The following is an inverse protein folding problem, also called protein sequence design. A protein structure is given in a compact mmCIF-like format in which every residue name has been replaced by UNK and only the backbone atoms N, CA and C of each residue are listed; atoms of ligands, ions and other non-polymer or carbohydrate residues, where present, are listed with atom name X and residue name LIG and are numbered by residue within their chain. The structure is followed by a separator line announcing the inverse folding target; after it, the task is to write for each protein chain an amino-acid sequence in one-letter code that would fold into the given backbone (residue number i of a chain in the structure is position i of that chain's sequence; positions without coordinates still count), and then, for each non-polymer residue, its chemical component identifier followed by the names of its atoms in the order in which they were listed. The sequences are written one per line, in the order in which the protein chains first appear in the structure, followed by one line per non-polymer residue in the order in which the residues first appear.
data_IF_661335605338
#
_entry.id   IF_661335605338
#
_cell.length_a   1.000
_cell.length_b   1.000
_cell.length_c   1.000
_cell.angle_alpha   90.00
_cell.angle_beta   90.00
_cell.angle_gamma   90.00
#
_symmetry.space_group_name_H-M   'P 1'
#
loop_
_entity.id
_entity.type
_entity.pdbx_description
1 polymer ?
#
# COMPACT_ATOMS: atom_id res chain seq x y z
N UNK A 1 42.03 20.68 9.21
CA UNK A 1 40.92 20.15 8.96
C UNK A 1 39.82 19.28 9.38
N UNK A 2 38.90 20.27 8.61
CA UNK A 2 37.68 19.41 9.61
C UNK A 2 36.79 18.37 8.69
N UNK A 3 36.64 17.21 8.91
CA UNK A 3 36.36 15.87 8.29
C UNK A 3 34.07 16.42 8.29
N UNK A 4 34.58 16.31 6.98
CA UNK A 4 33.08 16.82 6.89
C UNK A 4 32.51 15.04 6.58
N UNK A 5 31.72 14.94 7.49
CA UNK A 5 31.04 13.56 7.49
C UNK A 5 30.06 13.46 6.87
N UNK A 6 30.32 13.35 5.05
CA UNK A 6 29.52 13.12 4.57
C UNK A 6 27.61 12.31 4.90
N UNK A 7 27.22 12.84 5.35
CA UNK A 7 25.78 11.94 6.07
C UNK A 7 25.46 11.73 4.72
N UNK A 8 25.23 10.60 3.74
CA UNK A 8 24.45 10.31 2.89
C UNK A 8 22.82 10.67 3.37
N UNK A 9 22.05 11.25 3.08
CA UNK A 9 20.70 11.22 3.21
C UNK A 9 19.96 10.37 2.71
N UNK A 10 19.74 9.19 3.43
CA UNK A 10 19.03 8.11 3.22
C UNK A 10 17.31 8.21 3.17
N UNK A 11 17.15 9.03 3.23
CA UNK A 11 15.62 9.40 3.23
C UNK A 11 15.05 9.12 1.74
N UNK A 12 15.47 10.31 0.77
CA UNK A 12 14.94 10.13 -0.41
C UNK A 12 14.57 8.64 -0.48
N UNK A 13 15.99 7.61 -0.59
CA UNK A 13 15.88 6.41 -0.65
C UNK A 13 14.74 5.50 -0.07
N UNK A 14 14.27 5.60 0.64
CA UNK A 14 13.76 4.92 1.43
C UNK A 14 12.00 5.09 1.17
N UNK A 15 11.76 6.49 0.88
CA UNK A 15 10.81 7.01 -0.30
C UNK A 15 10.27 6.20 -1.52
N UNK A 16 11.99 6.34 -2.24
CA UNK A 16 11.78 5.80 -3.59
C UNK A 16 11.60 3.85 -3.50
N UNK A 17 12.57 3.76 -2.12
CA UNK A 17 11.61 1.75 -2.31
C UNK A 17 10.04 1.88 -1.69
N UNK A 18 9.53 2.69 -1.02
CA UNK A 18 7.86 2.46 -0.42
C UNK A 18 7.35 2.58 -2.01
N UNK A 19 7.88 3.52 -2.92
CA UNK A 19 7.39 4.04 -3.93
C UNK A 19 7.62 2.86 -5.00
N UNK A 20 8.64 1.79 -5.02
CA UNK A 20 9.14 1.36 -5.93
C UNK A 20 8.40 -0.48 -5.59
N UNK A 21 8.02 -0.63 -4.23
CA UNK A 21 7.53 -1.77 -3.81
C UNK A 21 5.68 -1.27 -4.37
N UNK A 22 5.04 -0.58 -3.90
CA UNK A 22 3.62 -0.19 -4.00
C UNK A 22 3.67 0.02 -5.51
N UNK A 23 4.82 0.31 -6.14
CA UNK A 23 4.39 -0.07 -7.85
C UNK A 23 4.39 -1.55 -8.44
N UNK A 24 5.20 -2.13 -7.53
CA UNK A 24 5.41 -3.73 -8.29
C UNK A 24 4.74 -4.59 -7.20
N UNK A 25 3.67 -4.63 -6.52
CA UNK A 25 2.53 -4.19 -5.90
C UNK A 25 1.17 -4.31 -7.26
N UNK A 26 0.99 -3.55 -8.09
CA UNK A 26 0.01 -3.35 -8.67
C UNK A 26 -0.28 -4.41 -9.71
N UNK A 27 1.05 -4.98 -10.69
CA UNK A 27 0.15 -6.36 -11.51
C UNK A 27 0.81 -7.50 -10.71
N UNK A 28 0.78 -7.28 -9.69
CA UNK A 28 0.66 -8.66 -8.43
C UNK A 28 -0.67 -8.49 -8.06
N UNK A 29 -1.23 -7.33 -7.55
CA UNK A 29 -2.46 -7.17 -7.20
C UNK A 29 -3.44 -7.76 -8.52
N UNK A 30 -3.52 -7.63 -9.76
CA UNK A 30 -4.30 -7.70 -10.62
C UNK A 30 -3.83 -8.74 -10.94
N UNK A 31 -2.93 -9.60 -10.90
CA UNK A 31 -2.60 -11.07 -11.73
C UNK A 31 -3.25 -11.82 -10.52
N UNK A 32 -3.27 -11.57 -9.07
CA UNK A 32 -3.78 -12.29 -8.10
C UNK A 32 -5.20 -12.36 -8.40
N UNK A 33 -5.97 -11.02 -8.14
CA UNK A 33 -7.84 -11.20 -8.61
C UNK A 33 -7.84 -11.82 -9.92
N UNK A 34 -7.51 -11.95 -11.08
CA UNK A 34 -8.07 -12.61 -12.42
C UNK A 34 -7.89 -13.89 -11.29
N UNK A 35 -6.59 -14.38 -11.16
CA UNK A 35 -6.28 -15.67 -11.00
C UNK A 35 -7.09 -16.79 -9.61
N UNK A 36 -7.09 -15.69 -8.94
CA UNK A 36 -7.74 -16.21 -7.38
C UNK A 36 -8.99 -15.17 -6.97
N UNK A 37 -9.30 -14.16 -6.58
CA UNK A 37 -10.74 -13.83 -6.21
C UNK A 37 -11.69 -13.73 -7.52
N UNK A 38 -11.28 -13.32 -8.88
CA UNK A 38 -12.33 -13.81 -9.90
C UNK A 38 -13.59 -15.06 -9.79
N UNK A 39 -12.49 -16.53 -10.05
CA UNK A 39 -13.22 -17.43 -9.62
C UNK A 39 -13.90 -17.85 -8.55
N UNK A 40 -13.06 -17.02 -7.20
CA UNK A 40 -14.17 -17.27 -5.93
C UNK A 40 -15.15 -16.87 -6.07
N UNK A 41 -15.09 -15.39 -6.44
CA UNK A 41 -16.41 -14.93 -6.23
C UNK A 41 -17.78 -14.99 -7.39
N UNK A 42 -16.77 -15.86 -8.64
CA UNK A 42 -17.61 -16.94 -9.23
C UNK A 42 -18.97 -17.58 -9.08
N UNK A 43 -17.56 -18.73 -8.23
CA UNK A 43 -18.33 -19.95 -7.33
C UNK A 43 -18.80 -19.41 -6.22
N UNK A 44 -19.51 -17.95 -5.53
CA UNK A 44 -20.26 -18.12 -4.44
C UNK A 44 -21.12 -17.71 -4.80
N UNK A 45 -21.47 -16.70 -6.53
CA UNK A 45 -22.37 -16.47 -6.61
C UNK A 45 -23.33 -17.95 -7.15
N UNK A 46 -22.86 -18.77 -7.71
CA UNK A 46 -23.46 -19.47 -7.92
C UNK A 46 -24.60 -20.59 -6.48
N UNK A 47 -24.17 -19.90 -5.37
CA UNK A 47 -24.37 -20.61 -3.89
C UNK A 47 -25.63 -19.82 -3.12
N UNK A 48 -25.79 -18.67 -3.66
CA UNK A 48 -26.87 -17.86 -2.56
C UNK A 48 -27.79 -16.52 -4.34
N UNK A 49 -29.53 -16.59 -3.77
CA UNK A 49 -29.84 -16.08 -4.88
C UNK A 49 -30.75 -15.13 -4.44
N UNK A 50 -29.81 -14.64 -2.67
CA UNK A 50 -30.49 -13.54 -2.53
C UNK A 50 -29.87 -12.02 -2.87
N UNK A 51 -30.53 -10.83 -3.19
CA UNK A 51 -29.92 -9.83 -3.66
C UNK A 51 -28.94 -8.97 -2.75
N UNK A 52 -28.58 -9.27 -1.48
CA UNK A 52 -27.58 -8.70 -0.62
C UNK A 52 -26.44 -9.35 -1.02
N UNK A 53 -26.65 -10.92 -0.82
CA UNK A 53 -25.54 -11.44 -1.55
C UNK A 53 -24.77 -10.65 -2.65
N UNK A 54 -25.50 -10.64 -3.52
CA UNK A 54 -25.57 -10.22 -4.87
C UNK A 54 -24.63 -8.87 -4.60
N UNK A 55 -24.90 -7.81 -3.91
CA UNK A 55 -24.47 -6.69 -3.62
C UNK A 55 -22.97 -7.03 -2.51
N UNK A 56 -23.07 -8.02 -1.96
CA UNK A 56 -21.97 -8.24 -1.28
C UNK A 56 -20.28 -8.76 -2.36
N UNK A 57 -20.77 -9.35 -2.91
CA UNK A 57 -20.17 -10.22 -4.24
C UNK A 57 -19.40 -8.97 -4.59
N UNK A 58 -20.57 -7.94 -5.34
CA UNK A 58 -20.27 -7.12 -6.30
C UNK A 58 -19.34 -6.01 -5.57
N UNK A 59 -19.24 -5.66 -4.73
CA UNK A 59 -18.83 -4.91 -3.42
C UNK A 59 -17.87 -5.79 -3.21
N UNK A 60 -16.84 -6.24 -3.05
CA UNK A 60 -15.86 -7.08 -3.26
C UNK A 60 -15.44 -7.23 -4.08
N UNK A 61 -15.46 -7.08 -5.29
CA UNK A 61 -15.31 -7.38 -6.29
C UNK A 61 -14.48 -5.94 -6.99
N UNK A 62 -15.32 -4.77 -6.75
CA UNK A 62 -15.18 -3.97 -6.18
C UNK A 62 -14.00 -3.05 -5.66
N UNK A 63 -14.39 -3.46 -4.64
CA UNK A 63 -12.88 -3.05 -3.44
C UNK A 63 -12.14 -3.64 -3.93
N UNK A 64 -11.69 -5.03 -4.13
CA UNK A 64 -10.71 -5.35 -4.39
C UNK A 64 -10.08 -4.64 -5.86
N UNK A 65 -10.47 -4.39 -6.59
CA UNK A 65 -10.26 -3.62 -7.91
C UNK A 65 -9.60 -2.29 -7.59
N UNK A 66 -10.38 -1.42 -7.12
CA UNK A 66 -10.09 -0.13 -6.59
C UNK A 66 -8.75 -0.05 -5.71
N UNK A 67 -8.64 -1.19 -4.91
CA UNK A 67 -7.39 -1.09 -4.27
C UNK A 67 -6.29 -0.60 -4.82
N UNK A 68 -6.45 -1.65 -6.46
CA UNK A 68 -5.24 -1.15 -6.94
C UNK A 68 -4.80 0.09 -7.41
N UNK A 69 -6.02 0.63 -7.93
CA UNK A 69 -6.00 2.21 -7.68
C UNK A 69 -5.23 2.62 -6.92
N UNK A 70 -6.06 2.76 -5.47
CA UNK A 70 -5.05 3.05 -4.14
C UNK A 70 -3.59 2.41 -4.32
N UNK A 71 -3.45 1.84 -3.93
CA UNK A 71 -1.45 1.09 -3.89
C UNK A 71 -0.64 1.96 -5.03
N UNK A 72 -1.02 2.26 -6.08
CA UNK A 72 -0.64 3.08 -7.65
C UNK A 72 -0.45 4.29 -7.40
N UNK A 73 -1.98 5.09 -6.30
CA UNK A 73 -1.72 6.66 -6.23
C UNK A 73 -0.89 6.44 -4.56
N UNK A 74 -0.66 5.17 -4.00
CA UNK A 74 0.80 5.43 -2.71
C UNK A 74 1.88 5.41 -3.16
N UNK A 75 2.05 4.93 -4.70
CA UNK A 75 3.73 4.52 -5.44
C UNK A 75 4.02 5.79 -5.71
N UNK A 76 3.02 6.60 -6.29
CA UNK A 76 2.69 8.44 -6.69
C UNK A 76 3.48 8.99 -5.55
N UNK A 77 2.54 8.88 -4.20
CA UNK A 77 2.85 10.23 -3.42
C UNK A 77 3.89 9.65 -2.38
N UNK A 78 4.41 8.33 -2.59
CA UNK A 78 6.01 8.03 -1.92
C UNK A 78 7.12 8.56 -2.87
N UNK A 79 7.06 8.48 -4.07
CA UNK A 79 7.71 9.22 -5.14
C UNK A 79 7.82 10.85 -5.17
N UNK A 80 6.60 11.23 -5.15
CA UNK A 80 6.66 12.59 -4.80
C UNK A 80 7.55 13.23 -3.34
N UNK A 81 7.41 11.92 -2.49
CA UNK A 81 7.89 12.73 -1.03
C UNK A 81 9.21 12.45 -0.95
N UNK A 82 9.88 11.74 -2.11
CA UNK A 82 11.04 11.27 -1.98
C UNK A 82 11.72 12.43 -2.80
N UNK A 83 11.16 13.54 -3.01
CA UNK A 83 11.72 14.70 -3.59
C UNK A 83 11.63 16.14 -2.43
N UNK A 84 10.28 16.11 -1.58
CA UNK A 84 10.29 16.84 -0.48
C UNK A 84 10.72 16.51 0.52
N UNK A 85 11.27 15.46 0.93
CA UNK A 85 11.75 15.01 2.19
C UNK A 85 10.58 14.06 3.10
N UNK A 86 9.38 14.02 2.20
CA UNK A 86 8.14 13.60 3.28
C UNK A 86 7.14 14.56 2.57
N UNK A 87 5.28 14.40 3.66
CA UNK A 87 4.51 15.48 3.07
C UNK A 87 4.67 16.74 4.06
N UNK A 88 4.38 17.78 2.61
CA UNK A 88 4.43 18.96 3.34
C UNK A 88 2.80 19.42 3.94
N UNK A 89 2.07 19.66 3.35
CA UNK A 89 0.73 19.72 3.76
C UNK A 89 -0.35 18.77 4.80
N UNK A 90 -1.14 19.75 5.18
CA UNK A 90 -1.77 18.96 6.98
C UNK A 90 -2.77 17.50 6.01
N UNK A 91 -3.01 17.85 4.49
CA UNK A 91 -4.24 16.97 3.79
C UNK A 91 -2.86 15.97 3.36
N UNK A 92 -1.72 16.43 3.08
CA UNK A 92 -0.53 14.93 2.56
C UNK A 92 -0.30 14.08 3.90
N UNK A 93 -0.27 14.71 5.22
CA UNK A 93 -0.17 14.77 6.78
C UNK A 93 -1.16 13.36 6.98
N UNK A 94 -2.70 13.88 6.42
CA UNK A 94 -3.36 13.01 6.74
C UNK A 94 -3.68 11.66 5.49
N UNK A 95 -2.92 11.87 4.56
CA UNK A 95 -3.43 10.71 3.26
C UNK A 95 -2.13 9.76 4.36
N UNK A 96 -0.87 10.37 4.51
CA UNK A 96 0.27 9.69 5.08
C UNK A 96 0.04 8.71 6.32
N UNK A 97 -0.77 9.05 6.92
CA UNK A 97 -1.45 8.43 8.67
C UNK A 97 -2.28 7.58 8.09
N UNK A 98 -3.06 7.85 7.14
CA UNK A 98 -4.44 7.21 6.67
C UNK A 98 -3.43 5.78 5.74
N UNK A 99 -2.58 6.04 5.10
CA UNK A 99 -2.06 4.54 4.32
C UNK A 99 -1.21 4.15 5.53
N UNK A 100 -0.71 4.78 6.45
CA UNK A 100 -0.19 3.48 7.38
C UNK A 100 -1.31 3.07 8.41
N UNK A 101 -2.07 3.51 9.10
CA UNK A 101 -2.83 3.42 9.83
C UNK A 101 -3.95 2.08 9.43
N UNK A 102 -4.72 2.72 7.85
CA UNK A 102 -5.27 1.64 7.23
C UNK A 102 -4.63 0.69 6.90
N UNK A 103 -3.39 0.28 6.34
CA UNK A 103 -2.39 -0.39 5.95
C UNK A 103 -2.26 -1.49 7.22
N UNK A 104 -1.93 -0.87 8.34
CA UNK A 104 -1.37 -1.39 9.42
C UNK A 104 -2.83 -2.65 10.01
N UNK A 105 -4.16 -1.82 9.88
CA UNK A 105 -5.75 -2.14 10.18
C UNK A 105 -5.96 -3.36 9.13
N UNK A 106 -5.51 -3.23 7.80
CA UNK A 106 -6.12 -4.17 6.93
C UNK A 106 -5.19 -5.30 6.87
N UNK A 107 -3.77 -5.12 6.82
CA UNK A 107 -2.71 -5.93 7.33
C UNK A 107 -2.91 -7.59 7.81
N UNK A 108 -3.51 -6.71 9.44
CA UNK A 108 -3.90 -7.64 10.27
C UNK A 108 -4.41 -9.06 9.65
N UNK A 109 -5.23 -8.87 8.73
CA UNK A 109 -5.83 -10.03 8.18
C UNK A 109 -5.45 -10.67 7.64
N UNK A 110 -4.34 -10.58 6.26
CA UNK A 110 -3.47 -11.59 5.71
C UNK A 110 -2.78 -11.87 6.72
N UNK A 111 -1.79 -11.15 8.02
CA UNK A 111 -1.40 -11.83 8.83
C UNK A 111 -1.47 -13.28 9.64
N UNK A 112 -2.92 -12.78 10.07
CA UNK A 112 -3.62 -14.09 10.41
C UNK A 112 -3.71 -15.40 9.41
N UNK A 113 -3.77 -15.45 8.63
CA UNK A 113 -3.90 -16.25 7.55
C UNK A 113 -2.20 -17.08 6.82
N UNK A 114 -1.33 -16.10 7.30
CA UNK A 114 -0.13 -16.57 6.99
C UNK A 114 0.09 -16.33 5.59
N UNK A 115 -0.09 -15.15 4.82
CA UNK A 115 0.27 -14.48 3.87
C UNK A 115 0.81 -13.28 3.66
N UNK A 116 2.15 -13.17 3.76
CA UNK A 116 2.82 -11.78 3.92
C UNK A 116 2.80 -11.10 2.71
N UNK A 117 2.97 -11.64 1.67
CA UNK A 117 3.29 -11.59 0.12
C UNK A 117 2.78 -9.40 0.05
N UNK A 118 1.39 -9.75 0.80
CA UNK A 118 0.82 -8.56 0.34
C UNK A 118 1.10 -7.19 1.46
N UNK A 119 1.66 -7.76 3.21
CA UNK A 119 2.36 -7.24 3.48
C UNK A 119 3.21 -6.44 3.27
N UNK A 120 4.18 -7.42 3.00
CA UNK A 120 5.73 -6.81 2.14
C UNK A 120 5.62 -5.36 1.24
N UNK A 121 4.99 -5.99 0.12
CA UNK A 121 4.66 -4.87 -1.07
C UNK A 121 3.81 -4.05 -0.57
N UNK A 122 2.70 -3.93 -0.38
CA UNK A 122 1.79 -2.69 -0.34
C UNK A 122 1.18 -2.04 1.19
N UNK A 123 1.16 -2.93 2.16
CA UNK A 123 0.76 -2.40 3.63
C UNK A 123 1.20 -2.35 4.24
N UNK A 124 2.19 -2.63 5.05
CA UNK A 124 2.74 -2.62 6.06
C UNK A 124 4.66 -2.02 5.55
N UNK A 125 5.10 -2.54 4.18
CA UNK A 125 6.59 -2.42 3.97
C UNK A 125 6.66 -1.01 3.50
N UNK A 126 6.24 -0.93 2.68
CA UNK A 126 5.71 1.42 1.95
C UNK A 126 5.67 1.83 3.00
N UNK A 127 4.44 1.84 4.05
CA UNK A 127 4.21 2.58 5.15
C UNK A 127 5.21 2.68 6.13
N UNK A 128 6.14 2.02 6.59
CA UNK A 128 6.98 1.77 7.46
C UNK A 128 8.23 2.05 7.14
N UNK A 129 8.71 1.98 5.61
CA UNK A 129 9.89 3.15 4.95
C UNK A 129 10.07 4.20 4.94
N UNK A 130 8.25 4.57 4.39
CA UNK A 130 8.28 6.09 4.49
C UNK A 130 8.26 6.61 5.70
N UNK A 131 7.81 6.46 7.12
CA UNK A 131 7.62 6.25 7.64
C UNK A 131 9.67 6.67 8.57
N UNK A 132 10.18 5.83 8.36
CA UNK A 132 11.47 5.98 8.43
C UNK A 132 12.17 6.75 7.95
N UNK A 133 11.79 7.22 6.36
CA UNK A 133 12.34 8.14 5.80
C UNK A 133 12.02 9.41 6.17
N UNK A 134 10.44 9.62 6.70
CA UNK A 134 10.52 10.46 7.06
C UNK A 134 11.10 11.26 8.84
N UNK A 135 11.07 10.30 9.43
CA UNK A 135 11.84 10.70 10.54
C UNK A 135 13.05 10.72 10.51
N UNK A 136 13.92 10.15 9.62
CA UNK A 136 15.01 10.52 9.07
C UNK A 136 15.48 12.12 8.58
N UNK A 137 14.55 12.41 7.90
CA UNK A 137 14.41 13.76 7.22
C UNK A 137 14.02 15.06 8.26
N UNK A 138 13.64 14.51 9.53
CA UNK A 138 13.72 15.99 10.61
C UNK A 138 14.56 15.85 11.23
N UNK A 139 15.94 15.07 11.00
CA UNK A 139 17.14 15.31 12.19
C UNK A 139 17.90 15.72 11.03
#
# INVERSE_FOLDING_TARGET
MASTSTNTNISPYLFLTASLLNALAVPGHIIFGRQNVDPTLRALQGRSDSPTHAVGLAAARVGFEHMTVGIFAAAILNYRWSATNGPQGRDEHALFWALLGGGWWVGRRYWRVGEYGPLVLCLWGPPLCSLAAWALAQH
#
